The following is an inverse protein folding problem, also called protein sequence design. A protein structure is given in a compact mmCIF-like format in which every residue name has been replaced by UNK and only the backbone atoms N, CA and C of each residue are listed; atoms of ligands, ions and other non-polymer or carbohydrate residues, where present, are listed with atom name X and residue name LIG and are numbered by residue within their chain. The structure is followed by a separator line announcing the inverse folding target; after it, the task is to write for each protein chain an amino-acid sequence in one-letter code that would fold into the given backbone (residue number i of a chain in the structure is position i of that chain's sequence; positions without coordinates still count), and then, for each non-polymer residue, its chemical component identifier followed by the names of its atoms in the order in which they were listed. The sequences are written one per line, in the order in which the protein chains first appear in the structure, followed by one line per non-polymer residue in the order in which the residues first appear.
data_IF_304610638925
#
_entry.id   IF_304610638925
#
_cell.length_a   1.000
_cell.length_b   1.000
_cell.length_c   1.000
_cell.angle_alpha   90.00
_cell.angle_beta   90.00
_cell.angle_gamma   90.00
#
_symmetry.space_group_name_H-M   'P 1'
#
loop_
_entity.id
_entity.type
_entity.pdbx_description
1 polymer ?
#
# COMPACT_ATOMS: atom_id res chain seq x y z
N UNK A 1 -0.76 -2.34 8.46
CA UNK A 1 -0.42 -2.28 9.77
C UNK A 1 -1.32 -1.80 10.63
N UNK A 2 -1.90 -0.57 10.69
CA UNK A 2 -3.04 0.18 11.60
C UNK A 2 -3.80 -1.16 12.65
N UNK A 3 -4.20 -2.36 12.05
CA UNK A 3 -4.89 -3.18 13.22
C UNK A 3 -3.94 -3.38 14.31
N UNK A 4 -2.55 -3.69 14.03
CA UNK A 4 -1.40 -4.42 15.30
C UNK A 4 -1.37 -2.76 15.74
N UNK A 5 -0.99 -2.00 15.32
CA UNK A 5 -0.96 -0.93 16.36
C UNK A 5 -1.79 -0.43 17.62
N UNK A 6 -3.20 -1.29 17.35
CA UNK A 6 -4.00 -1.19 18.68
C UNK A 6 -4.96 -0.08 18.86
N UNK A 7 -5.21 0.46 20.25
CA UNK A 7 -5.53 1.57 20.50
C UNK A 7 -4.40 2.65 20.77
N UNK A 8 -4.56 3.90 20.75
CA UNK A 8 -3.88 4.93 20.85
C UNK A 8 -4.73 5.83 21.76
N UNK A 9 -4.68 6.47 22.61
CA UNK A 9 -5.09 7.57 23.88
C UNK A 9 -4.64 8.47 23.26
N UNK A 10 -5.71 9.54 22.91
CA UNK A 10 -4.85 11.05 22.29
C UNK A 10 -5.25 11.47 23.19
N UNK A 11 -6.45 11.57 24.31
CA UNK A 11 -6.69 12.52 24.82
C UNK A 11 -7.18 12.06 26.86
N UNK A 12 -7.08 12.43 27.59
CA UNK A 12 -7.05 12.25 29.42
C UNK A 12 -8.62 11.60 28.95
N UNK A 13 -9.48 12.25 28.89
CA UNK A 13 -10.59 12.27 28.82
C UNK A 13 -11.84 10.79 27.71
N UNK A 14 -10.77 10.51 26.98
CA UNK A 14 -11.10 9.62 25.76
C UNK A 14 -12.27 10.00 24.66
N UNK A 15 -12.06 11.77 24.34
CA UNK A 15 -13.00 12.16 23.60
C UNK A 15 -13.99 12.40 23.97
N UNK A 16 -14.56 12.12 25.39
CA UNK A 16 -15.54 12.92 25.98
C UNK A 16 -15.80 14.56 25.52
N UNK A 17 -15.12 15.36 25.63
CA UNK A 17 -15.18 16.60 25.33
C UNK A 17 -15.98 16.77 23.89
N UNK A 18 -15.49 15.89 23.36
CA UNK A 18 -16.79 15.79 22.08
C UNK A 18 -17.89 15.94 21.50
N UNK A 19 -18.48 15.88 23.16
CA UNK A 19 -20.05 15.48 23.16
C UNK A 19 -20.29 17.30 23.69
N UNK A 20 -19.82 17.88 24.00
CA UNK A 20 -20.35 19.03 24.56
C UNK A 20 -20.57 20.13 23.15
N UNK A 21 -21.84 20.30 23.52
CA UNK A 21 -22.39 21.50 22.15
C UNK A 21 -22.73 21.08 21.16
N UNK A 22 -22.15 19.15 20.63
CA UNK A 22 -22.55 19.02 19.08
C UNK A 22 -24.44 18.60 19.25
N UNK A 23 -24.16 19.22 18.21
CA UNK A 23 -25.44 18.79 17.43
C UNK A 23 -25.76 17.30 16.82
N UNK A 24 -26.17 16.38 17.36
CA UNK A 24 -26.57 14.70 16.93
C UNK A 24 -26.86 14.93 15.34
N UNK A 25 -27.86 15.63 15.12
CA UNK A 25 -28.65 15.49 14.02
C UNK A 25 -27.38 15.55 12.75
N UNK A 26 -26.23 15.22 12.35
CA UNK A 26 -25.17 14.84 11.78
C UNK A 26 -24.10 15.72 11.04
N UNK A 27 -23.10 15.38 11.39
CA UNK A 27 -21.96 15.57 10.21
C UNK A 27 -20.82 16.87 11.39
N UNK A 28 -21.44 17.38 12.23
CA UNK A 28 -20.86 18.05 12.95
C UNK A 28 -19.00 17.70 14.29
N UNK A 29 -19.68 16.30 13.71
CA UNK A 29 -17.95 15.47 14.55
C UNK A 29 -17.21 15.72 13.27
N UNK A 30 -17.51 15.44 12.52
CA UNK A 30 -16.67 15.79 11.12
C UNK A 30 -16.26 17.03 10.53
N UNK A 31 -16.42 17.75 11.00
CA UNK A 31 -16.26 19.39 11.24
C UNK A 31 -15.21 19.69 11.95
N UNK A 32 -14.68 19.00 13.09
CA UNK A 32 -14.27 18.75 14.28
C UNK A 32 -12.39 18.99 13.80
N UNK A 33 -11.41 20.10 14.08
CA UNK A 33 -10.71 19.61 13.95
C UNK A 33 -9.60 19.05 13.99
N UNK A 34 -9.84 18.37 15.67
CA UNK A 34 -9.10 16.76 15.98
C UNK A 34 -9.82 15.93 14.89
N UNK A 35 -10.67 15.36 15.04
CA UNK A 35 -11.46 14.90 13.54
C UNK A 35 -10.76 14.77 12.36
N UNK A 36 -10.46 15.99 11.78
CA UNK A 36 -9.96 16.06 10.67
C UNK A 36 -7.92 15.65 11.09
N UNK A 37 -7.61 16.02 11.96
CA UNK A 37 -6.19 15.19 12.56
C UNK A 37 -5.84 13.95 12.90
N UNK A 38 -7.03 13.50 13.72
CA UNK A 38 -6.53 12.19 13.87
C UNK A 38 -7.59 11.08 12.98
N UNK A 39 -7.99 11.39 11.76
CA UNK A 39 -8.15 10.79 10.84
C UNK A 39 -7.08 10.17 9.31
N UNK A 40 -6.21 11.30 9.52
CA UNK A 40 -4.94 10.52 8.49
C UNK A 40 -4.11 9.58 9.83
N UNK A 41 -4.06 9.78 11.14
CA UNK A 41 -3.11 9.10 12.04
C UNK A 41 -4.05 7.46 12.13
N UNK A 42 -5.51 7.75 12.69
CA UNK A 42 -5.93 6.25 13.09
C UNK A 42 -6.81 5.68 12.09
N UNK A 43 -7.24 6.42 10.89
CA UNK A 43 -7.99 5.62 9.93
C UNK A 43 -6.81 5.02 9.19
N UNK A 44 -7.16 3.68 8.79
CA UNK A 44 -6.25 2.95 7.32
C UNK A 44 -7.09 3.09 6.36
N UNK A 45 -6.84 4.23 5.28
CA UNK A 45 -7.10 4.11 4.25
C UNK A 45 -6.94 2.93 3.03
N UNK A 46 -7.51 1.95 2.61
CA UNK A 46 -7.31 0.99 1.83
C UNK A 46 -6.67 1.51 0.27
N UNK A 47 -5.63 0.77 -0.43
CA UNK A 47 -4.84 1.15 -1.70
C UNK A 47 -5.50 1.08 -2.38
N UNK A 48 -5.74 1.18 -4.06
CA UNK A 48 -6.70 1.16 -5.25
C UNK A 48 -7.47 -0.08 -5.59
N UNK A 49 -7.18 -1.34 -4.44
CA UNK A 49 -7.63 -2.53 -4.78
C UNK A 49 -8.92 -3.04 -4.27
N UNK A 50 -9.17 -2.07 -2.98
CA UNK A 50 -10.77 -2.11 -2.01
C UNK A 50 -11.03 -0.95 -2.50
N UNK A 51 -12.56 -1.09 -3.18
CA UNK A 51 -13.39 -0.23 -3.56
C UNK A 51 -14.57 0.62 -2.39
N UNK A 52 -14.17 1.84 -1.67
CA UNK A 52 -14.76 2.79 -1.13
C UNK A 52 -15.80 3.36 -1.09
N UNK A 53 -16.05 3.53 -2.97
CA UNK A 53 -17.07 4.49 -3.39
C UNK A 53 -18.64 4.51 -2.91
N UNK A 54 -19.53 5.31 -3.38
CA UNK A 54 -20.93 4.54 -3.43
C UNK A 54 -21.21 3.74 -4.65
N UNK A 55 -22.23 2.51 -4.15
CA UNK A 55 -22.89 2.36 -5.36
C UNK A 55 -23.11 3.00 -6.43
N UNK A 56 -23.47 3.45 -6.17
CA UNK A 56 -23.48 4.85 -8.01
C UNK A 56 -21.90 4.84 -8.22
N UNK A 57 -20.88 5.40 -7.51
CA UNK A 57 -19.52 5.73 -8.09
C UNK A 57 -19.36 4.53 -8.55
N UNK A 58 -19.35 2.94 -7.97
CA UNK A 58 -18.68 2.18 -8.56
C UNK A 58 -19.47 1.52 -9.86
N UNK A 59 -20.23 2.16 -10.21
CA UNK A 59 -21.28 1.54 -11.29
C UNK A 59 -20.85 2.40 -12.57
N UNK A 60 -20.65 3.89 -11.98
CA UNK A 60 -20.13 4.70 -13.42
C UNK A 60 -18.63 4.62 -13.36
N UNK A 61 -18.18 3.72 -12.32
CA UNK A 61 -16.36 3.59 -12.46
C UNK A 61 -16.47 2.52 -13.55
N UNK A 62 -17.52 1.64 -14.10
CA UNK A 62 -17.34 0.38 -14.72
C UNK A 62 -17.53 -0.94 -14.29
N UNK A 63 -18.02 -0.62 -12.42
CA UNK A 63 -18.38 -1.68 -12.03
C UNK A 63 -17.32 -2.75 -11.94
N UNK A 64 -15.94 -2.73 -11.51
CA UNK A 64 -15.07 -3.34 -11.55
C UNK A 64 -15.43 -4.21 -10.26
N UNK A 65 -14.52 -5.74 -10.30
CA UNK A 65 -14.66 -6.44 -8.76
C UNK A 65 -13.21 -6.15 -8.56
N UNK A 66 -13.11 -7.19 -7.27
CA UNK A 66 -11.92 -6.73 -6.28
C UNK A 66 -10.15 -7.37 -7.38
N UNK A 67 -10.92 -8.58 -7.96
CA UNK A 67 -9.50 -9.23 -9.15
C UNK A 67 -9.34 -8.24 -10.24
N UNK A 68 -9.95 -7.84 -10.63
CA UNK A 68 -10.36 -6.88 -12.10
C UNK A 68 -9.10 -5.79 -11.43
N UNK A 69 -9.59 -4.88 -10.29
CA UNK A 69 -8.39 -4.04 -9.84
C UNK A 69 -7.39 -4.49 -9.27
N UNK A 70 -7.05 -5.79 -8.41
CA UNK A 70 -5.85 -6.04 -8.00
C UNK A 70 -5.07 -6.24 -9.68
N UNK A 71 -5.23 -6.88 -10.57
CA UNK A 71 -4.71 -7.29 -11.76
C UNK A 71 -4.50 -5.76 -12.29
N UNK A 72 -5.13 -4.65 -12.30
CA UNK A 72 -4.48 -3.20 -12.71
C UNK A 72 -3.47 -2.91 -12.36
N UNK A 73 -3.62 -2.63 -10.80
CA UNK A 73 -2.71 -2.46 -9.60
C UNK A 73 -1.60 -3.25 -9.88
N UNK A 74 -1.31 -4.25 -10.39
CA UNK A 74 -0.15 -4.94 -10.04
C UNK A 74 0.70 -4.64 -11.59
N UNK A 75 -0.10 -4.44 -12.54
CA UNK A 75 0.37 -3.72 -14.15
C UNK A 75 0.66 -2.52 -13.88
N UNK A 76 0.05 -1.99 -13.24
CA UNK A 76 0.62 -0.56 -13.01
C UNK A 76 2.08 -0.43 -11.84
N UNK A 77 2.35 -1.09 -11.21
CA UNK A 77 2.89 -1.36 -9.86
C UNK A 77 4.75 -1.90 -10.81
N UNK A 78 4.34 -2.80 -11.81
CA UNK A 78 5.62 -3.16 -12.51
C UNK A 78 6.28 -1.96 -13.61
N UNK A 79 5.10 -1.83 -14.45
CA UNK A 79 5.11 -0.27 -15.14
C UNK A 79 5.89 0.86 -14.32
N UNK A 80 5.54 1.20 -13.36
CA UNK A 80 6.35 2.08 -12.42
C UNK A 80 7.66 1.85 -11.70
N UNK A 81 7.85 0.49 -11.85
CA UNK A 81 8.96 -0.13 -10.81
C UNK A 81 10.28 0.32 -11.11
N UNK A 82 11.54 1.06 -10.58
CA UNK A 82 12.48 1.65 -11.30
C UNK A 82 13.21 0.35 -10.18
N UNK A 83 14.56 -0.51 -10.72
CA UNK A 83 15.08 -0.98 -9.97
C UNK A 83 16.21 0.20 -8.93
N UNK A 84 16.04 -0.37 -7.56
CA UNK A 84 17.08 0.33 -6.75
C UNK A 84 18.30 0.38 -7.28
N UNK A 85 19.47 1.37 -6.60
CA UNK A 85 20.59 1.36 -7.62
C UNK A 85 21.07 0.45 -5.90
N UNK A 86 21.91 -0.40 -6.45
CA UNK A 86 22.88 -1.43 -5.89
C UNK A 86 24.49 -1.44 -6.04
N UNK A 87 25.13 -1.24 -4.72
CA UNK A 87 26.43 -1.39 -4.92
C UNK A 87 27.13 -2.04 -5.90
N UNK A 88 27.58 -1.76 -6.90
CA UNK A 88 28.14 -2.75 -8.04
C UNK A 88 29.24 -3.87 -7.33
N UNK A 89 29.90 -3.38 -6.10
CA UNK A 89 30.77 -4.63 -6.06
C UNK A 89 30.21 -5.70 -5.58
N UNK A 90 29.47 -5.46 -4.08
CA UNK A 90 28.65 -6.30 -3.85
C UNK A 90 27.28 -7.50 -5.14
N UNK A 91 26.93 -6.34 -5.88
CA UNK A 91 26.18 -7.29 -6.89
C UNK A 91 26.91 -8.13 -7.40
N UNK A 92 28.06 -7.81 -8.18
CA UNK A 92 29.73 -8.58 -8.81
C UNK A 92 30.13 -9.65 -7.59
N UNK A 93 30.23 -9.63 -6.30
CA UNK A 93 30.53 -10.79 -5.65
C UNK A 93 28.81 -11.53 -5.35
N UNK A 94 27.87 -11.16 -5.24
CA UNK A 94 26.80 -11.91 -5.50
C UNK A 94 26.93 -13.10 -6.81
N UNK A 95 26.92 -11.91 -7.88
CA UNK A 95 26.57 -12.81 -8.87
C UNK A 95 27.54 -14.14 -9.19
N UNK A 96 29.16 -13.61 -8.74
CA UNK A 96 30.21 -14.67 -8.93
C UNK A 96 29.77 -15.45 -7.61
N UNK A 97 29.30 -15.65 -6.92
CA UNK A 97 28.98 -16.52 -5.70
C UNK A 97 27.69 -17.59 -6.37
N UNK A 98 26.50 -17.15 -7.09
CA UNK A 98 25.35 -17.60 -7.47
C UNK A 98 25.71 -18.47 -8.80
N UNK A 99 26.85 -18.15 -9.28
CA UNK A 99 27.61 -18.17 -10.42
C UNK A 99 28.30 -20.04 -10.33
N UNK A 100 28.49 -19.72 -9.15
CA UNK A 100 30.09 -21.02 -8.71
C UNK A 100 28.64 -21.86 -8.39
N UNK A 101 28.04 -21.58 -7.42
CA UNK A 101 26.63 -22.54 -7.30
C UNK A 101 26.01 -23.72 -8.53
N UNK A 102 25.79 -22.41 -9.55
CA UNK A 102 25.03 -23.19 -10.53
C UNK A 102 26.29 -24.04 -11.85
N UNK A 103 27.12 -23.87 -11.66
CA UNK A 103 28.44 -24.47 -12.04
C UNK A 103 28.23 -25.95 -11.05
N UNK A 104 27.87 -26.11 -10.12
CA UNK A 104 27.93 -26.77 -9.22
C UNK A 104 26.36 -28.08 -9.54
N UNK A 105 25.20 -27.35 -9.86
CA UNK A 105 24.23 -27.75 -10.15
C UNK A 105 23.85 -28.28 -11.36
N UNK A 106 25.43 -28.05 -12.67
CA UNK A 106 25.08 -28.32 -13.96
C UNK A 106 24.65 -27.40 -15.21
N UNK A 107 24.12 -25.94 -14.36
CA UNK A 107 24.15 -25.04 -15.58
C UNK A 107 25.27 -24.66 -16.07
N UNK A 108 25.68 -23.58 -17.06
CA UNK A 108 27.10 -23.24 -17.52
C UNK A 108 26.93 -21.49 -17.22
N UNK A 109 26.02 -21.49 -17.18
CA UNK A 109 25.82 -19.64 -17.29
C UNK A 109 24.40 -19.30 -16.21
N UNK A 110 24.13 -17.91 -15.72
CA UNK A 110 23.00 -17.78 -15.26
C UNK A 110 22.31 -17.11 -16.12
N UNK A 111 21.10 -17.74 -15.62
CA UNK A 111 19.95 -16.76 -16.82
C UNK A 111 19.92 -15.07 -16.83
N UNK A 112 19.87 -14.50 -17.94
CA UNK A 112 20.04 -13.37 -17.96
C UNK A 112 18.96 -12.86 -17.68
N UNK A 113 18.67 -11.56 -16.70
CA UNK A 113 18.03 -10.70 -16.12
C UNK A 113 17.78 -10.46 -18.01
N UNK A 114 16.78 -10.41 -18.51
CA UNK A 114 15.77 -9.72 -19.74
C UNK A 114 15.77 -8.43 -18.69
N UNK A 115 16.02 -7.26 -19.10
CA UNK A 115 15.64 -5.60 -18.78
C UNK A 115 14.56 -6.12 -18.22
N UNK A 116 14.27 -5.60 -16.99
CA UNK A 116 12.42 -6.02 -16.71
C UNK A 116 11.87 -4.90 -17.03
N UNK A 117 11.12 -5.10 -18.71
CA UNK A 117 10.24 -4.78 -19.44
C UNK A 117 8.92 -4.62 -18.94
N UNK A 118 8.48 -3.44 -18.37
CA UNK A 118 6.43 -4.06 -17.79
C UNK A 118 5.68 -4.55 -19.26
N UNK A 119 5.30 -5.86 -19.09
CA UNK A 119 4.25 -6.12 -19.38
C UNK A 119 3.07 -5.47 -18.66
#
# INVERSE_FOLDING_TARGET
KRMIDGMKVHTDTLATGFYEGVNFKGGDFLKQKITMKLFREEQYMPGKVIDRDSMRGWRESGSMDTFTRAKLRVKEILASYARPELDSTHEADLHAFVLDLAHQAGLTELPKLEDAMPV
#
